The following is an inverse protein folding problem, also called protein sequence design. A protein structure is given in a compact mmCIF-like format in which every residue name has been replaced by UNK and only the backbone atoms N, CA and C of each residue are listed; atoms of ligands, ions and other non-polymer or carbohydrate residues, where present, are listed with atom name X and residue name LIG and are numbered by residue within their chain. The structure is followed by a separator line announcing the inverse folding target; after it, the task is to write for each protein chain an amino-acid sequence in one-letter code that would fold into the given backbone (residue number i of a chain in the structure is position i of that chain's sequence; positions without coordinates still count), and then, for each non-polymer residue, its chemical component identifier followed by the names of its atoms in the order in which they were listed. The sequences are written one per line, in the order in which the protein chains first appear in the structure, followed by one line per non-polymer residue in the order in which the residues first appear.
data_IF_486358691449
#
_entry.id   IF_486358691449
#
_cell.length_a   1.000
_cell.length_b   1.000
_cell.length_c   1.000
_cell.angle_alpha   90.00
_cell.angle_beta   90.00
_cell.angle_gamma   90.00
#
_symmetry.space_group_name_H-M   'P 1'
#
loop_
_entity.id
_entity.type
_entity.pdbx_description
1 polymer ?
#
# COMPACT_ATOMS: atom_id res chain seq x y z
N UNK A 1 60.64 -18.34 16.00
CA UNK A 1 59.65 -18.61 14.83
C UNK A 1 58.29 -18.42 14.96
N UNK A 2 58.30 -17.41 14.10
CA UNK A 2 57.39 -16.44 13.09
C UNK A 2 56.02 -17.99 13.02
N UNK A 3 55.02 -17.16 13.38
CA UNK A 3 53.78 -17.74 12.44
C UNK A 3 52.75 -16.55 11.99
N UNK A 4 53.18 -16.66 10.44
CA UNK A 4 52.13 -15.46 10.30
C UNK A 4 50.66 -15.94 9.85
N UNK A 5 50.15 -14.65 9.98
CA UNK A 5 48.50 -15.02 9.98
C UNK A 5 47.72 -14.88 8.54
N UNK A 6 47.12 -15.65 8.00
CA UNK A 6 46.81 -15.07 6.72
C UNK A 6 45.18 -15.00 6.55
N UNK A 7 45.40 -13.84 6.90
CA UNK A 7 44.02 -13.15 6.83
C UNK A 7 43.68 -12.05 5.81
N UNK A 8 44.21 -12.00 4.75
CA UNK A 8 44.63 -11.28 3.65
C UNK A 8 44.79 -11.60 2.21
N UNK A 9 43.65 -12.76 2.04
CA UNK A 9 43.56 -13.07 0.63
C UNK A 9 42.03 -14.15 0.35
N UNK A 10 40.93 -13.07 0.40
CA UNK A 10 39.76 -13.76 -0.34
C UNK A 10 39.00 -12.58 -0.79
N UNK A 11 38.44 -12.75 -2.24
CA UNK A 11 37.94 -11.39 -2.81
C UNK A 11 38.46 -10.63 -3.39
N UNK A 12 39.78 -10.24 -4.06
CA UNK A 12 39.89 -9.12 -4.85
C UNK A 12 39.59 -9.47 -6.18
N UNK A 13 38.18 -9.54 -6.42
CA UNK A 13 37.50 -9.40 -7.64
C UNK A 13 36.60 -8.41 -7.82
N UNK A 14 36.52 -7.74 -9.11
CA UNK A 14 35.63 -6.63 -9.62
C UNK A 14 34.40 -7.40 -9.69
N UNK A 15 33.38 -7.19 -8.63
CA UNK A 15 31.85 -7.87 -8.94
C UNK A 15 31.50 -7.20 -10.36
N UNK A 16 31.73 -8.19 -11.03
CA UNK A 16 30.85 -7.58 -12.09
C UNK A 16 29.69 -7.62 -12.49
N UNK A 17 28.74 -6.96 -12.18
CA UNK A 17 27.42 -6.74 -11.90
C UNK A 17 26.14 -6.80 -13.26
N UNK A 18 26.74 -7.89 -13.92
CA UNK A 18 26.53 -8.55 -15.12
C UNK A 18 25.43 -9.47 -15.35
N UNK A 19 25.66 -10.32 -14.50
CA UNK A 19 25.19 -11.65 -14.28
C UNK A 19 24.11 -12.34 -13.32
N UNK A 20 22.87 -12.56 -13.54
CA UNK A 20 22.13 -12.64 -12.57
C UNK A 20 22.37 -13.58 -11.39
N UNK A 21 23.25 -14.77 -11.69
CA UNK A 21 23.74 -15.70 -10.86
C UNK A 21 24.66 -15.13 -10.08
N UNK A 22 25.32 -14.44 -10.43
CA UNK A 22 26.20 -13.22 -9.49
C UNK A 22 25.46 -12.28 -8.74
N UNK A 23 24.14 -11.79 -8.91
CA UNK A 23 23.14 -10.54 -8.34
C UNK A 23 22.71 -11.47 -7.16
N UNK A 24 21.85 -12.93 -7.47
CA UNK A 24 21.37 -13.67 -6.71
C UNK A 24 22.91 -14.29 -5.15
N UNK A 25 24.49 -14.23 -5.41
CA UNK A 25 24.99 -14.49 -4.90
C UNK A 25 24.83 -13.28 -3.84
N UNK A 26 25.30 -12.07 -4.29
CA UNK A 26 25.55 -11.44 -3.64
C UNK A 26 24.55 -10.41 -2.76
N UNK A 27 23.17 -10.50 -3.52
CA UNK A 27 21.69 -9.94 -3.29
C UNK A 27 20.93 -10.88 -2.07
N UNK A 28 21.21 -12.61 -2.40
CA UNK A 28 20.72 -13.36 -1.82
C UNK A 28 21.63 -13.90 -0.35
N UNK A 29 21.82 -13.55 -0.24
CA UNK A 29 22.66 -14.03 1.53
C UNK A 29 21.64 -13.44 2.32
N UNK A 30 21.55 -14.01 3.52
CA UNK A 30 20.59 -13.23 4.16
C UNK A 30 21.65 -12.41 5.05
N UNK A 31 21.31 -11.01 5.08
CA UNK A 31 21.99 -9.79 5.62
C UNK A 31 22.16 -9.94 7.04
N UNK A 32 22.56 -9.29 7.96
CA UNK A 32 22.46 -9.22 9.45
C UNK A 32 21.13 -8.65 9.86
N UNK A 33 21.07 -7.31 8.51
CA UNK A 33 19.78 -6.30 8.83
C UNK A 33 18.28 -7.15 8.53
N UNK A 34 18.53 -8.05 8.02
CA UNK A 34 16.69 -8.45 7.59
C UNK A 34 17.06 -9.68 8.81
N UNK A 35 17.92 -10.02 9.51
CA UNK A 35 17.38 -10.94 10.80
C UNK A 35 16.92 -10.09 12.10
N UNK A 36 17.35 -8.32 11.69
CA UNK A 36 17.13 -7.63 13.00
C UNK A 36 15.66 -6.74 12.24
N UNK A 37 15.19 -6.75 11.53
CA UNK A 37 14.23 -5.89 10.59
C UNK A 37 13.02 -6.90 10.59
N UNK A 38 12.88 -8.54 10.03
CA UNK A 38 11.59 -9.85 9.63
C UNK A 38 11.36 -9.96 11.22
N UNK A 39 11.86 -10.06 12.47
CA UNK A 39 11.08 -10.46 13.34
C UNK A 39 9.93 -9.25 14.13
N UNK A 40 10.87 -8.19 13.83
CA UNK A 40 10.07 -6.50 14.15
C UNK A 40 8.78 -6.16 13.07
N UNK A 41 8.99 -6.70 11.51
CA UNK A 41 7.75 -6.54 10.22
C UNK A 41 6.80 -7.67 10.66
N UNK A 42 6.90 -9.05 11.15
CA UNK A 42 6.42 -10.08 11.46
C UNK A 42 5.76 -9.68 12.81
N UNK A 43 6.09 -9.47 13.63
CA UNK A 43 5.26 -8.94 14.88
C UNK A 43 4.25 -7.53 14.24
N UNK A 44 4.78 -6.68 13.70
CA UNK A 44 3.82 -5.62 13.39
C UNK A 44 2.50 -6.20 12.72
N UNK A 45 2.60 -7.11 11.58
CA UNK A 45 2.05 -8.17 10.65
C UNK A 45 1.46 -9.22 11.63
N UNK A 46 1.71 -9.42 13.10
CA UNK A 46 0.86 -10.58 13.50
C UNK A 46 -0.49 -10.03 14.34
N UNK A 47 -0.19 -8.72 14.70
CA UNK A 47 -2.21 -8.46 14.93
C UNK A 47 -2.57 -8.19 13.74
N UNK A 48 -3.96 -9.22 14.19
CA UNK A 48 -4.99 -9.74 12.88
C UNK A 48 -5.68 -8.02 12.86
N UNK A 49 -5.70 -7.87 11.19
CA UNK A 49 -6.11 -6.28 10.88
C UNK A 49 -7.26 -6.36 11.51
N UNK A 50 -7.33 -5.59 12.41
CA UNK A 50 -8.47 -4.71 13.08
C UNK A 50 -9.55 -4.87 11.83
N UNK A 51 -11.29 -5.47 12.03
CA UNK A 51 -12.28 -5.50 11.25
C UNK A 51 -12.49 -4.30 11.04
N UNK A 52 -12.98 -4.42 9.90
CA UNK A 52 -13.24 -2.72 8.75
C UNK A 52 -14.55 -2.20 9.50
N UNK A 53 -14.70 -1.13 9.63
CA UNK A 53 -16.68 -1.01 10.30
C UNK A 53 -17.10 -0.65 9.53
N UNK A 54 -16.75 0.20 8.23
CA UNK A 54 -17.89 -0.06 6.92
C UNK A 54 -17.12 -1.05 6.04
N UNK A 55 -17.78 -2.32 5.81
CA UNK A 55 -16.90 -3.52 5.22
C UNK A 55 -17.84 -2.91 3.74
N UNK A 56 -17.28 -3.49 2.36
CA UNK A 56 -17.61 -2.49 0.76
C UNK A 56 -19.34 -3.48 0.71
N UNK A 57 -20.26 -3.01 0.45
CA UNK A 57 -21.67 -3.88 0.04
C UNK A 57 -21.47 -4.72 -0.82
N UNK A 58 -20.37 -3.98 -2.11
CA UNK A 58 -19.87 -5.58 -3.15
C UNK A 58 -18.67 -5.46 -3.32
N UNK A 59 -17.91 -6.50 -3.85
CA UNK A 59 -16.75 -6.50 -3.89
C UNK A 59 -16.75 -7.12 -5.40
N UNK A 60 -16.42 -5.89 -6.24
CA UNK A 60 -15.74 -6.17 -7.61
C UNK A 60 -14.65 -7.27 -7.79
N UNK A 61 -14.96 -7.91 -8.68
CA UNK A 61 -13.89 -8.88 -9.49
C UNK A 61 -12.70 -8.18 -9.57
N UNK A 62 -12.99 -7.27 -10.57
CA UNK A 62 -11.93 -6.22 -11.48
C UNK A 62 -12.19 -4.84 -11.46
N UNK A 63 -11.39 -3.93 -10.93
CA UNK A 63 -11.31 -2.81 -10.85
C UNK A 63 -10.61 -2.04 -11.80
N UNK A 64 -11.08 -1.25 -12.64
CA UNK A 64 -9.91 -0.83 -13.24
C UNK A 64 -8.97 0.69 -13.36
N UNK A 65 -7.87 0.95 -13.49
CA UNK A 65 -7.37 1.75 -13.09
C UNK A 65 -7.58 3.31 -13.22
N UNK A 66 -9.01 3.47 -13.88
CA UNK A 66 -9.64 4.63 -13.37
C UNK A 66 -10.63 4.54 -12.31
N UNK A 67 -10.53 3.35 -11.49
CA UNK A 67 -11.60 3.36 -10.36
C UNK A 67 -13.03 2.72 -11.39
N UNK A 68 -13.41 2.94 -12.67
CA UNK A 68 -14.61 1.95 -13.05
C UNK A 68 -14.87 0.50 -12.96
N UNK A 69 -15.55 -0.07 -12.33
CA UNK A 69 -16.16 -1.36 -11.70
C UNK A 69 -17.22 -1.86 -12.37
N UNK A 70 -17.62 -2.90 -12.75
CA UNK A 70 -18.88 -3.46 -12.84
C UNK A 70 -20.12 -3.34 -12.01
N UNK A 71 -21.36 -2.92 -12.78
CA UNK A 71 -22.45 -2.91 -11.78
C UNK A 71 -22.60 -3.79 -10.88
N UNK A 72 -22.84 -3.32 -9.29
CA UNK A 72 -22.94 -4.46 -8.80
C UNK A 72 -24.37 -6.16 -9.36
N UNK A 73 -24.55 -7.08 -8.97
CA UNK A 73 -25.45 -7.90 -9.28
C UNK A 73 -26.76 -7.11 -8.67
N UNK A 74 -28.02 -7.30 -9.38
CA UNK A 74 -29.50 -6.59 -9.25
C UNK A 74 -29.63 -7.48 -7.86
N UNK A 75 -29.47 -8.48 -7.35
CA UNK A 75 -29.55 -9.21 -5.96
C UNK A 75 -28.94 -8.00 -4.89
N UNK A 76 -27.73 -7.50 -5.38
CA UNK A 76 -26.99 -7.02 -4.46
C UNK A 76 -27.20 -5.12 -4.58
N UNK A 77 -28.39 -4.68 -5.44
CA UNK A 77 -28.52 -3.21 -5.58
C UNK A 77 -29.43 -3.00 -4.83
N UNK A 78 -30.43 -3.75 -4.03
CA UNK A 78 -31.21 -3.88 -3.26
C UNK A 78 -31.13 -3.76 -1.99
N UNK A 79 -29.55 -3.34 -1.80
CA UNK A 79 -29.12 -3.53 -0.35
C UNK A 79 -29.10 -1.99 0.21
N UNK A 80 -29.79 -1.69 1.52
CA UNK A 80 -29.58 0.26 1.74
C UNK A 80 -28.34 0.32 1.68
N UNK A 81 -28.02 1.45 0.83
CA UNK A 81 -26.48 2.06 1.36
C UNK A 81 -26.55 2.32 2.43
N UNK A 82 -25.46 1.43 3.34
CA UNK A 82 -24.98 2.11 4.40
C UNK A 82 -24.18 3.82 4.63
N UNK A 83 -25.26 4.31 5.18
CA UNK A 83 -24.83 6.27 5.69
C UNK A 83 -23.30 5.84 6.41
N UNK A 84 -22.68 6.30 5.08
CA UNK A 84 -20.95 7.10 5.62
C UNK A 84 -21.11 8.03 5.80
N UNK A 85 -20.23 8.40 7.16
CA UNK A 85 -20.46 9.74 7.70
C UNK A 85 -18.98 10.50 6.59
N UNK A 86 -18.36 9.93 5.66
CA UNK A 86 -17.55 10.67 4.68
C UNK A 86 -17.73 10.15 3.34
N UNK A 87 -17.31 11.04 2.40
CA UNK A 87 -17.77 10.78 1.21
C UNK A 87 -16.36 10.81 0.17
N UNK A 88 -16.96 10.80 -0.68
CA UNK A 88 -15.54 10.47 -1.89
C UNK A 88 -15.85 11.27 -3.24
N UNK A 89 -15.58 12.23 -3.67
CA UNK A 89 -16.16 12.36 -4.70
C UNK A 89 -15.08 12.07 -6.54
N UNK A 90 -16.19 11.83 -7.19
CA UNK A 90 -15.35 11.13 -8.48
C UNK A 90 -14.59 12.65 -8.97
N UNK A 91 -13.88 12.51 -10.44
CA UNK A 91 -13.42 13.43 -10.87
C UNK A 91 -14.56 13.69 -11.96
N UNK A 92 -14.29 14.97 -12.23
CA UNK A 92 -15.65 16.08 -12.81
C UNK A 92 -15.03 15.63 -14.26
N UNK A 93 -14.24 15.44 -15.24
CA UNK A 93 -13.26 14.99 -16.06
C UNK A 93 -13.31 13.33 -15.81
N UNK A 94 -13.96 12.38 -16.54
CA UNK A 94 -14.00 11.04 -16.81
C UNK A 94 -14.24 10.05 -16.03
N UNK A 95 -14.77 10.99 -14.94
CA UNK A 95 -15.64 10.33 -13.23
C UNK A 95 -14.61 8.74 -13.04
N UNK A 96 -13.34 9.37 -12.59
CA UNK A 96 -12.25 8.51 -12.23
C UNK A 96 -12.49 8.72 -10.63
N UNK A 97 -12.16 7.85 -10.25
CA UNK A 97 -12.15 7.63 -8.31
C UNK A 97 -10.65 8.72 -8.14
N UNK A 98 -10.72 9.34 -7.13
CA UNK A 98 -9.01 10.37 -7.62
C UNK A 98 -8.30 10.10 -5.61
N UNK A 99 -7.83 8.50 -6.12
CA UNK A 99 -6.89 7.62 -5.68
C UNK A 99 -5.71 7.64 -6.71
N UNK A 100 -4.06 8.24 -6.18
CA UNK A 100 -3.59 8.37 -7.34
C UNK A 100 -1.86 7.97 -6.41
N UNK A 101 -1.12 7.53 -7.08
CA UNK A 101 0.25 7.60 -6.38
C UNK A 101 1.47 8.86 -6.46
N UNK A 102 2.02 8.86 -5.46
CA UNK A 102 2.99 10.29 -5.45
C UNK A 102 4.02 9.58 -5.27
N UNK A 103 5.67 10.17 -5.65
CA UNK A 103 6.86 9.36 -6.24
C UNK A 103 7.55 10.66 -5.57
N UNK A 104 8.16 10.66 -4.12
CA UNK A 104 9.06 11.47 -3.68
C UNK A 104 10.46 10.97 -3.28
N UNK A 105 11.31 11.96 -2.72
CA UNK A 105 12.85 11.86 -2.47
C UNK A 105 13.52 10.83 -3.55
N UNK A 106 13.72 11.53 -4.77
CA UNK A 106 14.23 10.69 -5.80
C UNK A 106 13.79 9.63 -5.65
N UNK A 107 12.72 8.89 -6.17
CA UNK A 107 11.80 7.83 -6.72
C UNK A 107 12.07 6.92 -5.48
N UNK A 108 12.67 7.11 -4.25
CA UNK A 108 12.03 6.28 -3.51
C UNK A 108 11.34 6.16 -2.22
N UNK A 109 10.57 6.92 -1.96
CA UNK A 109 9.50 7.44 -1.37
C UNK A 109 8.07 7.26 -2.25
N UNK A 110 7.50 6.28 -2.43
CA UNK A 110 5.95 5.77 -2.62
C UNK A 110 4.71 6.20 -2.20
N UNK A 111 4.21 6.50 -2.15
CA UNK A 111 2.77 7.38 -1.37
C UNK A 111 1.94 7.17 -1.93
N UNK A 112 0.99 6.37 -1.62
CA UNK A 112 -0.40 6.66 -2.02
C UNK A 112 -1.22 7.68 -1.51
N UNK A 113 -2.41 8.30 -2.42
CA UNK A 113 -2.69 9.88 -1.87
C UNK A 113 -4.28 9.19 -2.60
N UNK A 114 -5.24 9.69 -1.94
CA UNK A 114 -6.93 9.97 -1.80
C UNK A 114 -7.29 11.48 -1.70
N UNK A 115 -7.77 12.19 -2.84
CA UNK A 115 -8.21 13.43 -2.67
C UNK A 115 -9.47 13.14 -2.84
N UNK A 116 -10.28 14.74 -3.04
CA UNK A 116 -11.83 15.03 -3.05
C UNK A 116 -12.28 14.38 -1.67
N UNK A 117 -12.05 14.29 -0.56
CA UNK A 117 -12.94 13.47 0.61
C UNK A 117 -13.02 14.72 1.08
N UNK A 118 -15.15 14.50 1.48
CA UNK A 118 -15.69 15.26 2.58
C UNK A 118 -16.05 14.58 3.38
N UNK A 119 -16.85 15.13 4.48
CA UNK A 119 -17.49 14.59 5.93
C UNK A 119 -16.04 14.17 6.93
N UNK A 120 -16.31 13.57 7.40
CA UNK A 120 -15.78 12.72 8.75
C UNK A 120 -14.20 12.39 8.15
N UNK A 121 -13.32 13.04 8.47
CA UNK A 121 -11.40 12.39 7.70
C UNK A 121 -11.22 11.62 8.93
N UNK A 122 -11.58 11.54 10.39
CA UNK A 122 -10.31 11.29 10.75
C UNK A 122 -11.10 9.29 10.90
N UNK A 123 -12.53 9.28 11.04
CA UNK A 123 -13.40 8.07 10.77
C UNK A 123 -12.75 7.87 9.36
N UNK A 124 -12.45 8.32 8.40
CA UNK A 124 -12.02 7.58 6.83
C UNK A 124 -10.77 7.29 7.42
N UNK A 125 -9.42 8.21 8.10
CA UNK A 125 -8.51 8.12 7.65
C UNK A 125 -8.09 6.43 9.03
N UNK A 126 -9.27 6.46 9.83
CA UNK A 126 -9.10 5.01 10.75
C UNK A 126 -9.13 3.44 9.89
N UNK A 127 -10.48 3.63 9.17
CA UNK A 127 -10.52 2.91 8.19
C UNK A 127 -9.64 2.38 6.97
N UNK A 128 -9.18 3.91 6.35
CA UNK A 128 -7.71 3.69 5.21
C UNK A 128 -6.98 3.14 5.77
N UNK A 129 -6.37 3.39 7.24
CA UNK A 129 -5.58 2.56 7.66
C UNK A 129 -5.44 1.31 8.02
N UNK A 130 -6.84 0.44 7.93
CA UNK A 130 -6.79 -0.55 8.04
C UNK A 130 -7.01 -1.28 6.72
N UNK A 131 -7.71 -1.27 5.80
CA UNK A 131 -6.94 -1.28 4.09
C UNK A 131 -5.73 -1.37 3.47
N UNK A 132 -4.87 -0.64 4.29
CA UNK A 132 -3.43 -0.24 4.22
C UNK A 132 -2.57 -0.83 4.91
N UNK A 133 -3.03 -2.18 5.41
CA UNK A 133 -1.90 -2.83 6.34
C UNK A 133 -1.83 -1.92 7.75
N UNK A 134 -2.85 -1.29 8.07
CA UNK A 134 -2.55 -0.65 9.32
C UNK A 134 -1.28 0.31 9.09
N UNK A 135 -0.71 0.83 8.13
CA UNK A 135 0.05 1.65 7.99
C UNK A 135 -0.42 3.42 8.36
N UNK A 136 0.52 4.27 9.04
CA UNK A 136 -0.10 5.73 9.60
C UNK A 136 -0.50 6.06 8.08
N UNK A 137 -1.76 6.39 8.34
CA UNK A 137 -2.41 7.75 7.22
C UNK A 137 -2.36 9.16 7.69
N UNK A 138 -2.13 10.35 7.23
CA UNK A 138 -1.78 11.23 7.41
C UNK A 138 -3.32 12.04 6.67
N UNK A 139 -3.80 12.73 7.47
CA UNK A 139 -3.82 13.94 6.99
C UNK A 139 -3.32 15.02 6.93
N UNK A 140 -4.08 15.69 5.59
CA UNK A 140 -2.95 17.27 5.25
C UNK A 140 -4.14 18.35 5.03
N UNK A 141 -3.27 19.22 4.82
CA UNK A 141 -4.35 20.34 4.29
C UNK A 141 -4.89 20.47 3.38
N UNK A 142 -5.60 20.09 3.19
CA UNK A 142 -7.73 20.29 2.07
C UNK A 142 -7.93 18.98 2.18
N UNK A 143 -8.73 18.79 1.34
CA UNK A 143 -9.59 17.72 1.12
C UNK A 143 -8.73 16.09 1.18
N UNK A 144 -7.83 16.14 1.18
CA UNK A 144 -6.80 14.42 1.29
C UNK A 144 -5.94 13.82 2.25
N UNK A 145 -5.88 12.64 2.08
CA UNK A 145 -5.41 11.70 3.09
C UNK A 145 -4.34 11.23 2.41
N UNK A 146 -2.76 10.89 3.12
CA UNK A 146 -2.17 10.43 2.42
C UNK A 146 -1.34 9.19 2.95
N UNK A 147 -1.33 8.50 2.51
CA UNK A 147 -0.29 7.02 3.08
C UNK A 147 1.13 6.19 2.30
N UNK A 148 1.68 5.94 3.21
CA UNK A 148 3.31 5.28 2.86
C UNK A 148 3.01 4.14 2.11
N UNK A 149 3.71 3.80 1.00
CA UNK A 149 3.78 2.68 0.05
C UNK A 149 2.49 3.02 -1.20
N UNK A 150 2.17 1.69 -1.96
CA UNK A 150 1.41 1.71 -2.85
C UNK A 150 0.27 0.66 -2.65
N UNK A 151 -0.85 1.01 -2.13
CA UNK A 151 -2.08 0.91 -2.09
C UNK A 151 -3.33 0.84 -2.55
N UNK A 152 -2.99 1.61 -4.31
CA UNK A 152 -3.52 1.91 -5.04
C UNK A 152 -4.63 1.22 -5.57
N UNK A 153 -4.50 0.38 -5.73
CA UNK A 153 -5.64 -1.32 -5.77
C UNK A 153 -6.51 -1.54 -4.92
N UNK A 154 -5.99 -1.80 -4.01
CA UNK A 154 -6.75 -1.84 -2.94
C UNK A 154 -7.96 -0.72 -2.22
N UNK A 155 -7.04 0.49 -2.36
CA UNK A 155 -7.80 1.80 -2.02
C UNK A 155 -8.99 1.58 -3.07
N UNK A 156 -8.84 1.61 -4.25
CA UNK A 156 -9.81 1.54 -5.86
C UNK A 156 -10.93 0.61 -5.29
N UNK A 157 -10.61 -0.62 -4.83
CA UNK A 157 -11.23 -1.52 -4.32
C UNK A 157 -12.28 -1.50 -3.58
N UNK A 158 -11.75 -1.06 -2.29
CA UNK A 158 -12.40 -0.68 -1.15
C UNK A 158 -13.30 0.26 -1.48
N UNK A 159 -13.19 1.67 -1.89
CA UNK A 159 -14.06 2.66 -2.69
C UNK A 159 -14.89 2.62 -3.72
N UNK A 160 -14.62 1.64 -4.75
CA UNK A 160 -15.49 0.98 -5.77
C UNK A 160 -16.85 0.42 -5.24
N UNK A 161 -16.15 -0.65 -3.95
CA UNK A 161 -17.37 -1.35 -3.23
C UNK A 161 -18.12 -0.67 -1.99
N UNK A 162 -17.95 0.45 -1.61
CA UNK A 162 -18.76 1.15 -1.36
C UNK A 162 -19.32 1.60 -2.04
N UNK A 163 -19.33 1.76 -3.86
CA UNK A 163 -20.53 2.92 -4.31
C UNK A 163 -19.89 3.94 -4.36
N UNK A 164 -18.63 4.17 -4.78
CA UNK A 164 -18.02 5.75 -4.35
C UNK A 164 -17.82 6.02 -6.13
#
# INVERSE_FOLDING_TARGET
MERASPLLARFGGHLRKHSNRAKKRIFGSRTRYEDVIRPAREQAAAEPPAALKYPPTYQPSRVLPNGWSAPPDPATVGLPKTSLPFQVERTDKGRWLPVYTDVRKGRTQLITLVRKVSGDLEEMRGEMSKVCANQEVRIRTGPRLEVKGRYTAELRQWLAGLGF
#
